data_IF_056053513767
#
_entry.id   IF_056053513767
#
_cell.length_a   1.000
_cell.length_b   1.000
_cell.length_c   1.000
_cell.angle_alpha   90.00
_cell.angle_beta   90.00
_cell.angle_gamma   90.00
#
_symmetry.space_group_name_H-M   'P 1'
#
loop_
_entity.id
_entity.type
_entity.pdbx_description
1 polymer ?
#
# COMPACT_ATOMS: atom_id res chain seq x y z
N UNK A 1 -3.94 1.19 8.83
CA UNK A 1 -3.56 0.15 8.73
C UNK A 1 -4.84 -0.30 8.13
N UNK A 2 -4.48 -0.72 6.62
CA UNK A 2 -5.77 -0.54 6.05
C UNK A 2 -5.57 -2.72 5.88
N UNK A 3 -6.79 -3.51 5.94
CA UNK A 3 -6.18 -5.21 5.82
C UNK A 3 -6.86 -5.41 4.76
N UNK A 4 -7.69 -5.18 3.83
CA UNK A 4 -7.65 -5.89 2.30
C UNK A 4 -8.01 -5.23 1.36
N UNK A 5 -8.12 -3.63 2.01
CA UNK A 5 -7.99 -2.28 0.63
C UNK A 5 -6.58 -2.60 -0.70
N UNK A 6 -5.69 -3.08 -0.20
CA UNK A 6 -4.38 -2.86 -0.29
C UNK A 6 -4.26 -4.16 -1.29
N UNK A 7 -5.27 -5.30 -1.43
CA UNK A 7 -5.71 -6.47 -1.95
C UNK A 7 -6.41 -5.63 -3.73
N UNK A 8 -7.31 -4.72 -2.99
CA UNK A 8 -8.27 -4.59 -4.06
C UNK A 8 -7.82 -3.53 -5.16
N UNK A 9 -6.92 -2.55 -4.65
CA UNK A 9 -6.59 -1.29 -5.29
C UNK A 9 -4.93 -1.65 -5.72
N UNK A 10 -4.86 -2.51 -6.20
CA UNK A 10 -3.36 -2.91 -6.24
C UNK A 10 -4.07 -2.90 -8.22
N UNK A 11 -5.17 -3.96 -8.46
CA UNK A 11 -5.76 -4.13 -9.86
C UNK A 11 -6.27 -2.36 -10.12
N UNK A 12 -7.44 -1.27 -9.44
CA UNK A 12 -7.74 -0.29 -9.91
C UNK A 12 -6.09 0.23 -10.46
N UNK A 13 -5.32 0.47 -9.08
CA UNK A 13 -4.10 1.63 -9.39
C UNK A 13 -3.22 0.77 -11.34
N UNK A 14 -2.82 -0.49 -10.94
CA UNK A 14 -2.41 -1.29 -12.18
C UNK A 14 -3.39 -0.87 -13.96
N UNK A 15 -4.60 -0.69 -13.59
CA UNK A 15 -5.60 0.09 -14.61
C UNK A 15 -5.33 1.51 -14.72
N UNK A 16 -5.27 2.28 -13.80
CA UNK A 16 -5.55 3.59 -14.15
C UNK A 16 -4.11 4.49 -13.78
N UNK A 17 -3.34 4.02 -13.37
CA UNK A 17 -2.10 4.58 -13.28
C UNK A 17 -1.36 5.37 -14.41
N UNK A 18 -1.81 4.63 -15.84
CA UNK A 18 -1.45 5.19 -17.18
C UNK A 18 0.15 5.16 -17.60
N UNK A 19 1.24 4.67 -16.49
CA UNK A 19 2.40 4.11 -16.81
C UNK A 19 2.75 2.68 -16.82
N UNK A 20 3.84 2.26 -17.28
CA UNK A 20 4.35 0.80 -17.19
C UNK A 20 4.73 0.33 -16.17
N UNK A 21 4.06 -0.53 -15.30
CA UNK A 21 4.44 -0.55 -13.94
C UNK A 21 3.50 -2.53 -13.93
N UNK A 22 4.70 -2.98 -13.04
CA UNK A 22 5.11 -4.41 -12.74
C UNK A 22 3.84 -4.35 -11.85
N UNK A 23 2.60 -5.33 -11.61
CA UNK A 23 1.04 -5.54 -11.03
C UNK A 23 2.36 -6.36 -9.64
N UNK A 24 3.13 -7.67 -10.13
CA UNK A 24 3.87 -7.70 -8.79
C UNK A 24 4.83 -7.10 -8.53
N UNK A 25 5.20 -6.04 -8.69
CA UNK A 25 5.94 -5.08 -8.02
C UNK A 25 5.03 -4.32 -6.83
N UNK A 26 4.04 -3.57 -7.68
CA UNK A 26 2.90 -2.75 -7.21
C UNK A 26 2.51 -3.58 -5.68
N UNK A 27 2.05 -4.69 -6.04
CA UNK A 27 2.00 -5.62 -4.50
C UNK A 27 2.82 -5.84 -3.80
N UNK A 28 4.17 -5.99 -4.31
CA UNK A 28 5.05 -6.08 -3.53
C UNK A 28 5.74 -4.69 -2.42
N UNK A 29 5.60 -3.64 -3.07
CA UNK A 29 5.67 -2.35 -2.63
C UNK A 29 4.26 -2.09 -1.73
N UNK A 30 3.18 -2.62 -1.75
CA UNK A 30 2.05 -2.35 -1.05
C UNK A 30 2.31 -3.14 0.38
N UNK A 31 3.04 -4.08 -0.09
CA UNK A 31 3.37 -5.21 1.46
C UNK A 31 4.56 -4.73 2.21
N UNK A 32 5.27 -3.72 1.68
CA UNK A 32 6.91 -3.59 1.56
C UNK A 32 6.59 -3.23 3.44
N UNK A 33 6.10 -1.90 3.54
CA UNK A 33 6.06 -1.78 4.69
C UNK A 33 5.76 -2.49 6.28
N UNK A 34 4.96 -3.27 5.47
CA UNK A 34 3.73 -4.16 6.77
C UNK A 34 4.39 -5.70 7.04
N UNK A 35 5.33 -6.05 5.69
CA UNK A 35 6.01 -7.43 5.52
C UNK A 35 6.80 -7.75 6.48
N UNK A 36 7.73 -7.08 6.96
CA UNK A 36 8.59 -6.83 8.13
C UNK A 36 8.63 -6.44 9.49
N UNK A 37 7.45 -6.22 9.72
CA UNK A 37 6.53 -5.23 11.14
C UNK A 37 5.55 -6.08 11.94
N UNK A 38 4.64 -6.09 10.81
CA UNK A 38 3.17 -6.78 11.29
C UNK A 38 3.57 -8.33 12.31
N UNK A 39 4.41 -9.00 12.08
CA UNK A 39 5.16 -10.53 13.30
C UNK A 39 5.21 -9.86 14.11
N UNK A 40 5.95 -9.14 14.34
CA UNK A 40 6.73 -8.65 15.52
C UNK A 40 5.99 -7.48 16.38
N UNK A 41 5.36 -6.67 15.52
CA UNK A 41 4.40 -5.34 16.68
C UNK A 41 3.43 -5.82 17.96
N UNK A 42 2.97 -6.80 17.49
CA UNK A 42 1.64 -7.42 18.51
C UNK A 42 3.12 -8.39 19.37
N UNK A 43 4.25 -8.53 19.52
CA UNK A 43 5.09 -8.95 20.70
C UNK A 43 6.16 -7.67 21.44
N UNK A 44 5.62 -6.49 21.31
CA UNK A 44 5.99 -5.30 21.23
C UNK A 44 5.81 -4.76 22.45
N UNK A 45 6.07 -3.89 23.22
CA UNK A 45 5.65 -3.38 24.89
C UNK A 45 4.78 -1.79 24.51
N UNK A 46 5.22 -1.03 23.28
CA UNK A 46 4.05 -0.49 22.67
C UNK A 46 4.42 -0.87 21.26
N UNK A 47 3.06 -1.42 20.83
CA UNK A 47 2.93 -2.05 19.18
C UNK A 47 2.77 -0.95 18.24
N UNK A 48 1.86 0.24 18.72
CA UNK A 48 1.79 1.65 17.83
C UNK A 48 3.19 2.33 17.83
N UNK A 49 3.65 2.49 18.75
CA UNK A 49 5.25 3.32 18.61
C UNK A 49 6.24 2.59 17.56
N UNK A 50 6.64 0.86 18.01
CA UNK A 50 6.70 0.44 17.27
C UNK A 50 6.93 0.51 16.00
N UNK A 51 5.58 -0.04 15.77
CA UNK A 51 4.83 -0.08 14.22
C UNK A 51 5.09 1.42 13.35
N UNK A 52 4.72 2.29 14.34
CA UNK A 52 4.33 3.29 13.25
C UNK A 52 5.30 4.82 13.61
N UNK A 53 5.72 5.01 15.22
CA UNK A 53 6.77 5.42 15.40
C UNK A 53 7.96 5.25 15.10
N UNK A 54 8.82 6.43 16.23
CA UNK A 54 10.10 6.68 16.08
C UNK A 54 11.23 6.45 17.75
N UNK A 55 12.09 6.03 18.10
CA UNK A 55 12.44 5.09 17.68
C UNK A 55 11.52 3.44 17.44
N UNK A 56 11.38 3.21 16.21
CA UNK A 56 11.01 2.42 15.94
C UNK A 56 10.93 1.76 14.35
N UNK A 57 9.98 0.71 13.57
CA UNK A 57 10.06 0.84 12.33
C UNK A 57 9.00 1.67 11.09
N UNK A 58 8.81 2.71 12.02
CA UNK A 58 7.92 3.30 11.49
C UNK A 58 8.17 4.18 10.34
N UNK A 59 9.71 4.36 9.79
CA UNK A 59 9.95 4.89 8.55
C UNK A 59 10.07 3.74 7.69
N UNK A 60 9.63 3.30 7.66
CA UNK A 60 8.88 1.69 6.39
C UNK A 60 7.97 2.37 5.61
N UNK A 61 7.06 3.25 6.74
CA UNK A 61 5.81 4.12 6.19
C UNK A 61 6.02 5.68 5.92
N UNK A 62 7.46 5.70 4.93
CA UNK A 62 7.71 7.11 4.65
C UNK A 62 7.86 6.89 3.00
N UNK A 63 8.20 8.08 2.32
CA UNK A 63 7.97 8.41 1.03
C UNK A 63 9.03 7.86 0.28
N UNK A 64 10.41 8.47 1.36
CA UNK A 64 11.77 8.49 1.17
C UNK A 64 11.85 6.89 1.02
N UNK A 65 11.20 5.81 1.90
CA UNK A 65 11.66 4.13 2.26
C UNK A 65 10.69 3.97 0.44
N UNK A 66 9.96 4.11 -0.16
CA UNK A 66 9.53 3.67 -1.25
C UNK A 66 10.38 4.53 -2.43
N UNK A 67 11.30 5.63 -2.36
CA UNK A 67 12.39 6.09 -3.52
C UNK A 67 13.70 5.08 -3.02
N UNK A 68 14.02 4.55 -1.82
CA UNK A 68 14.80 4.10 -1.76
C UNK A 68 14.77 2.15 -2.80
N UNK A 69 13.64 2.14 -1.91
CA UNK A 69 13.31 0.72 -2.41
C UNK A 69 13.20 0.85 -4.14
N UNK A 70 12.50 1.29 -4.42
CA UNK A 70 12.25 1.65 -5.82
C UNK A 70 13.64 2.34 -7.00
N UNK A 71 14.54 3.00 -5.96
CA UNK A 71 16.01 3.30 -6.60
C UNK A 71 16.69 2.08 -6.89
N UNK A 72 16.90 1.12 -5.35
CA UNK A 72 17.27 -0.16 -5.15
C UNK A 72 16.93 -1.24 -6.59
N UNK A 73 15.98 -1.11 -6.22
CA UNK A 73 14.85 -2.15 -7.43
C UNK A 73 15.79 -1.70 -8.92
N UNK A 74 15.57 -0.82 -9.21
CA UNK A 74 16.39 -0.26 -10.90
C UNK A 74 17.53 -0.51 -10.86
N UNK A 75 18.50 -0.21 -9.48
CA UNK A 75 19.67 -0.34 -9.74
C UNK A 75 19.85 -2.03 -9.94
N UNK A 76 19.37 -2.87 -8.91
CA UNK A 76 19.39 -4.13 -9.43
C UNK A 76 19.42 -5.03 -10.63
N UNK A 77 17.98 -4.57 -11.03
CA UNK A 77 16.79 -5.68 -12.29
C UNK A 77 16.57 -4.42 -13.63
N UNK A 78 17.37 -3.34 -13.23
CA UNK A 78 17.41 -1.90 -14.40
C UNK A 78 15.94 -2.39 -15.11
N UNK A 79 14.67 -2.37 -14.48
CA UNK A 79 13.94 -2.67 -14.30
C UNK A 79 13.19 -1.19 -14.26
N UNK A 80 12.60 -0.80 -15.25
CA UNK A 80 11.64 0.76 -14.47
C UNK A 80 10.25 0.36 -14.57
N UNK A 81 9.40 -0.61 -15.07
CA UNK A 81 8.26 -0.85 -14.68
C UNK A 81 8.22 -1.65 -12.90
N UNK A 82 9.46 -2.28 -12.73
CA UNK A 82 9.34 -2.67 -11.19
C UNK A 82 10.20 -1.31 -10.16
N UNK A 83 10.88 -0.67 -10.37
CA UNK A 83 10.69 0.58 -9.60
C UNK A 83 9.99 1.24 -10.18
N UNK A 84 9.08 1.36 -10.94
CA UNK A 84 7.92 2.09 -10.80
C UNK A 84 6.46 1.65 -9.86
N UNK A 85 6.41 0.16 -10.15
CA UNK A 85 5.56 -0.19 -9.22
C UNK A 85 6.01 -0.22 -7.72
N UNK A 86 6.95 -0.64 -7.33
CA UNK A 86 7.07 -0.75 -5.75
C UNK A 86 7.37 1.08 -5.58
N UNK A 87 7.58 1.88 -5.85
CA UNK A 87 7.31 3.33 -5.76
C UNK A 87 5.52 3.54 -5.45
N UNK A 88 4.73 3.29 -6.17
CA UNK A 88 3.30 3.50 -6.66
C UNK A 88 2.48 2.65 -5.14
N UNK A 89 2.81 1.43 -5.09
CA UNK A 89 2.40 0.70 -4.30
C UNK A 89 2.64 0.83 -3.04
N UNK A 90 3.85 1.41 -2.44
CA UNK A 90 4.61 1.55 -1.20
C UNK A 90 4.06 2.98 -0.46
N UNK A 91 3.63 4.48 -1.93
CA UNK A 91 3.17 5.34 -1.33
C UNK A 91 1.70 4.97 -1.17
N UNK A 92 1.33 4.27 -1.94
CA UNK A 92 -0.14 3.64 -1.54
C UNK A 92 -0.51 3.61 -0.64
N UNK A 93 0.40 2.65 0.16
CA UNK A 93 0.10 2.02 1.57
C UNK A 93 0.23 3.52 2.61
N UNK A 94 1.37 3.68 2.16
CA UNK A 94 1.44 5.55 3.35
C UNK A 94 0.30 6.10 3.18
N UNK A 95 -0.11 6.44 2.09
CA UNK A 95 -1.46 7.48 2.12
C UNK A 95 -2.73 6.83 2.26
N UNK A 96 -3.04 5.57 2.44
CA UNK A 96 -3.91 4.52 3.02
C UNK A 96 -3.51 5.05 4.79
N UNK A 97 -2.65 4.45 5.23
CA UNK A 97 -2.47 4.82 6.46
C UNK A 97 -2.36 5.87 7.27
N UNK A 98 -2.56 7.19 6.59
CA UNK A 98 -2.57 8.25 7.12
C UNK A 98 -4.10 8.47 7.63
N UNK A 99 -5.18 7.63 7.36
CA UNK A 99 -6.22 7.49 7.23
C UNK A 99 -7.05 6.83 8.56
N UNK A 100 -5.41 6.34 9.09
CA UNK A 100 -6.01 5.83 10.41
C UNK A 100 -5.26 6.70 11.76
N UNK A 101 -5.90 6.46 13.09
CA UNK A 101 -5.65 7.45 13.98
C UNK A 101 -4.02 7.40 14.40
N UNK A 102 -3.17 6.44 14.48
CA UNK A 102 -1.57 6.47 14.59
C UNK A 102 -1.11 7.30 13.55
N UNK A 103 -1.35 7.06 12.74
CA UNK A 103 -0.40 7.81 11.41
C UNK A 103 0.29 7.54 10.86
N UNK A 104 1.45 8.05 10.21
CA UNK A 104 2.60 7.99 9.37
C UNK A 104 3.64 9.21 9.57
N UNK A 105 4.62 8.84 9.54
CA UNK A 105 5.58 9.59 9.48
C UNK A 105 6.16 9.74 7.83
N UNK A 106 5.34 10.67 7.05
CA UNK A 106 5.67 10.92 5.56
C UNK A 106 6.98 10.92 4.96
N UNK A 107 7.63 12.32 6.19
CA UNK A 107 8.66 12.67 5.52
C UNK A 107 9.88 12.08 6.24
N UNK A 108 9.72 11.22 7.49
CA UNK A 108 10.62 10.87 7.75
C UNK A 108 12.42 10.49 6.68
N UNK A 109 13.36 10.71 6.83
CA UNK A 109 13.76 11.10 8.11
C UNK A 109 14.00 12.62 8.67
N UNK A 110 13.14 13.03 7.77
CA UNK A 110 13.51 14.92 7.80
C UNK A 110 12.42 15.24 8.63
N UNK A 111 11.33 14.80 8.99
CA UNK A 111 10.68 15.23 10.49
C UNK A 111 10.18 13.53 10.71
N UNK A 112 9.98 13.81 12.14
CA UNK A 112 9.41 12.57 12.56
C UNK A 112 7.98 12.43 13.00
N UNK A 113 7.38 13.80 12.90
CA UNK A 113 5.92 13.99 13.05
C UNK A 113 5.21 13.19 12.08
N UNK A 114 4.25 12.36 13.15
CA UNK A 114 2.95 11.47 12.62
C UNK A 114 2.15 12.35 11.46
N UNK A 115 1.83 12.38 10.62
CA UNK A 115 0.35 12.82 9.96
C UNK A 115 -0.62 11.96 9.90
N UNK A 116 -1.93 12.04 10.49
CA UNK A 116 -3.14 11.40 10.14
C UNK A 116 -4.37 12.20 10.34
N UNK A 117 -5.36 11.66 9.51
CA UNK A 117 -6.99 12.18 9.63
C UNK A 117 -7.50 11.41 10.19
N UNK A 118 -7.52 10.59 11.56
CA UNK A 118 -8.28 9.58 12.24
C UNK A 118 -9.69 9.14 11.68
N UNK A 119 -9.32 9.14 10.38
CA UNK A 119 -10.83 8.47 9.94
C UNK A 119 -11.12 7.31 10.56
N UNK A 120 -10.30 6.56 10.94
CA UNK A 120 -10.55 5.14 11.93
C UNK A 120 -9.41 5.05 13.03
N UNK A 121 -9.46 4.02 13.82
CA UNK A 121 -9.06 4.06 14.88
C UNK A 121 -7.68 2.62 14.59
N UNK A 122 -6.33 3.55 14.89
CA UNK A 122 -5.24 2.03 15.05
C UNK A 122 -5.51 1.56 16.57
N UNK A 123 -5.71 0.01 16.69
CA UNK A 123 -5.50 -0.32 18.02
C UNK A 123 -4.50 -1.62 17.75
N UNK A 124 -3.52 -1.31 17.44
CA UNK A 124 -2.51 -2.44 17.91
C UNK A 124 -2.56 -3.34 19.21
N UNK A 125 -2.82 -1.70 20.29
CA UNK A 125 -2.67 -2.75 21.69
C UNK A 125 -3.45 -3.34 22.10
N UNK A 126 -4.79 -3.70 21.35
CA UNK A 126 -5.74 -4.91 21.39
C UNK A 126 -4.92 -6.07 20.83
N UNK A 127 -3.86 -6.16 20.13
CA UNK A 127 -4.17 -7.36 19.85
C UNK A 127 -4.30 -7.82 18.24
N UNK A 128 -4.00 -8.42 17.57
CA UNK A 128 -4.20 -8.32 16.05
C UNK A 128 -5.66 -8.74 16.11
N UNK A 129 -6.66 -9.63 16.87
CA UNK A 129 -7.93 -9.29 17.00
C UNK A 129 -8.78 -8.57 17.43
N UNK A 130 -8.11 -7.67 18.28
CA UNK A 130 -8.82 -6.85 18.36
C UNK A 130 -8.32 -5.33 17.45
N UNK A 131 -7.72 -5.41 16.93
CA UNK A 131 -6.76 -4.20 15.73
C UNK A 131 -8.20 -4.69 14.54
N UNK A 132 -7.84 -6.60 14.20
CA UNK A 132 -8.84 -6.16 12.90
C UNK A 132 -10.53 -5.75 13.46
N UNK A 133 -10.79 -6.19 14.70
CA UNK A 133 -12.30 -6.16 15.32
C UNK A 133 -12.88 -4.26 15.39
N UNK A 134 -11.35 -3.91 15.75
CA UNK A 134 -11.82 -1.86 15.74
C UNK A 134 -12.30 -1.93 13.92
N UNK A 135 -11.44 -1.98 13.34
CA UNK A 135 -11.07 -1.68 11.95
C UNK A 135 -12.65 -1.88 11.36
N UNK A 136 -12.56 -3.35 11.42
CA UNK A 136 -13.80 -3.94 10.75
C UNK A 136 -15.52 -3.54 11.49
N UNK A 137 -15.42 -2.32 12.55
CA UNK A 137 -16.09 -1.85 12.93
C UNK A 137 -16.52 -0.32 13.11
N UNK A 138 -15.19 0.23 11.71
CA UNK A 138 -15.47 1.47 11.74
C UNK A 138 -15.28 1.78 10.31
N UNK A 139 -15.41 3.08 10.04
CA UNK A 139 -14.84 3.51 8.31
C UNK A 139 -13.36 2.84 7.94
N UNK A 140 -12.72 2.10 8.39
CA UNK A 140 -11.77 1.05 8.19
C UNK A 140 -12.95 0.01 7.00
N UNK A 141 -13.77 -1.00 7.86
CA UNK A 141 -14.24 -1.94 7.07
C UNK A 141 -14.94 -1.19 5.69
N UNK A 142 -15.32 -0.34 5.83
CA UNK A 142 -16.09 0.56 4.74
C UNK A 142 -14.88 1.32 3.68
N UNK A 143 -13.73 1.64 3.99
CA UNK A 143 -12.51 2.09 3.13
C UNK A 143 -12.26 0.59 1.97
N UNK A 144 -12.48 -0.99 3.24
CA UNK A 144 -12.14 -2.04 2.26
C UNK A 144 -13.13 -2.26 1.22
N UNK A 145 -14.77 -1.90 1.94
CA UNK A 145 -15.59 -2.49 1.06
C UNK A 145 -15.47 -1.38 -0.36
N UNK A 146 -15.38 -0.25 -0.03
CA UNK A 146 -15.07 0.62 -1.13
C UNK A 146 -14.05 0.44 -2.47
N UNK A 147 -12.98 -0.24 -1.53
CA UNK A 147 -12.16 -0.60 -3.49
C UNK A 147 -12.16 -2.08 -3.46
N UNK A 148 -13.33 -2.99 -2.88
CA UNK A 148 -13.82 -3.76 -3.62
C UNK A 148 -14.52 -3.33 -4.51
N UNK A 149 -15.46 -2.36 -4.02
CA UNK A 149 -16.51 -2.19 -5.07
C UNK A 149 -16.20 -1.13 -6.26
N UNK A 150 -14.93 -0.31 -6.20
CA UNK A 150 -14.13 0.18 -7.27
C UNK A 150 -13.32 -0.42 -8.08
N UNK A 151 -13.07 -1.61 -7.13
CA UNK A 151 -12.69 -2.74 -8.76
C UNK A 151 -13.73 -3.90 -9.39
N UNK A 152 -14.85 -4.10 -8.47
CA UNK A 152 -15.86 -4.72 -9.47
C UNK A 152 -16.94 -3.77 -10.39
N UNK A 153 -16.82 -2.54 -10.16
CA UNK A 153 -17.94 -1.79 -10.82
C UNK A 153 -16.52 -1.04 -11.97
N UNK A 154 -15.37 -0.70 -11.83
CA UNK A 154 -14.55 0.41 -12.29
C UNK A 154 -13.44 -0.63 -13.11
N UNK A 155 -12.73 -1.65 -12.07
CA UNK A 155 -11.64 -2.17 -12.55
C UNK A 155 -11.72 -3.84 -12.82
N UNK A 156 -12.83 -4.47 -13.00
CA UNK A 156 -13.17 -5.95 -13.21
C UNK A 156 -13.04 -6.25 -14.07
N UNK A 157 -12.40 -5.49 -15.50
CA UNK A 157 -11.81 -6.02 -16.26
C UNK A 157 -10.19 -6.35 -16.41
N UNK A 158 -9.63 -5.95 -15.06
CA UNK A 158 -8.41 -6.06 -14.65
C UNK A 158 -8.22 -7.58 -14.41
N UNK A 159 -9.70 -8.33 -14.21
CA UNK A 159 -9.43 -10.03 -13.81
C UNK A 159 -9.99 -11.09 -14.61
N UNK A 160 -10.01 -10.87 -16.42
CA UNK A 160 -10.15 -11.45 -17.37
C UNK A 160 -8.78 -11.99 -18.00
N UNK A 161 -8.85 -12.93 -18.39
CA UNK A 161 -7.66 -13.55 -19.13
C UNK A 161 -7.02 -12.29 -19.74
N UNK A 162 -7.95 -12.01 -20.78
CA UNK A 162 -7.26 -11.54 -21.64
C UNK A 162 -6.56 -10.44 -21.33
N UNK A 163 -7.16 -9.35 -20.59
CA UNK A 163 -6.06 -8.13 -19.45
C UNK A 163 -4.99 -8.91 -18.87
N UNK A 164 -4.94 -9.94 -18.17
CA UNK A 164 -3.83 -10.73 -17.81
C UNK A 164 -2.40 -10.94 -18.56
N UNK A 165 -2.71 -11.31 -20.08
CA UNK A 165 -2.30 -11.73 -21.50
C UNK A 165 -1.81 -10.60 -21.67
N UNK A 166 -2.53 -9.40 -22.32
CA UNK A 166 -2.17 -8.11 -23.36
C UNK A 166 -1.61 -7.27 -22.40
N UNK A 167 -1.68 -6.90 -20.82
CA UNK A 167 -1.40 -5.74 -19.95
C UNK A 167 -0.60 -6.36 -18.80
N UNK A 168 -0.59 -7.41 -17.95
CA UNK A 168 0.06 -7.18 -16.80
C UNK A 168 0.78 -8.69 -17.21
N UNK A 169 1.14 -9.66 -18.13
CA UNK A 169 2.57 -10.79 -18.49
C UNK A 169 3.30 -9.24 -19.25
N UNK A 170 2.86 -8.63 -20.14
CA UNK A 170 3.83 -7.47 -20.78
C UNK A 170 4.75 -6.37 -20.27
N UNK A 171 3.91 -6.00 -19.09
CA UNK A 171 4.44 -5.12 -18.05
C UNK A 171 5.54 -5.44 -17.44
N UNK A 172 5.71 -7.02 -17.61
CA UNK A 172 6.67 -7.54 -16.56
C UNK A 172 7.27 -9.41 -17.23
N UNK A 173 7.45 -9.19 -18.12
CA UNK A 173 7.76 -10.74 -18.90
C UNK A 173 8.78 -11.38 -18.47
N UNK A 174 10.01 -10.50 -17.53
CA UNK A 174 10.57 -11.49 -16.74
C UNK A 174 10.47 -12.08 -15.65
N UNK A 175 9.20 -11.44 -14.83
CA UNK A 175 8.92 -11.92 -13.36
C UNK A 175 7.99 -13.29 -13.83
N UNK A 176 7.08 -13.47 -14.74
CA UNK A 176 5.59 -13.86 -15.12
C UNK A 176 6.79 -15.13 -15.88
N UNK A 177 7.56 -14.59 -17.04
CA UNK A 177 8.14 -15.99 -17.42
C UNK A 177 8.86 -17.26 -16.26
N UNK A 178 10.29 -16.08 -15.26
CA UNK A 178 10.31 -16.50 -14.20
C UNK A 178 9.73 -17.62 -13.53
N UNK A 179 8.44 -17.24 -12.64
CA UNK A 179 7.47 -17.88 -12.33
C UNK A 179 6.93 -19.50 -12.90
N UNK A 180 6.53 -18.87 -14.59
CA UNK A 180 6.19 -20.08 -15.39
C UNK A 180 6.96 -21.31 -15.55
N UNK A 181 8.46 -20.91 -15.13
CA UNK A 181 9.55 -22.08 -15.82
C UNK A 181 9.90 -22.12 -14.14
N UNK A 182 9.75 -22.19 -13.32
CA UNK A 182 10.36 -22.47 -11.91
C UNK A 182 9.42 -23.29 -11.40
N UNK A 183 8.03 -22.53 -11.15
CA UNK A 183 7.37 -23.77 -10.65
C UNK A 183 6.27 -24.19 -11.68
N UNK A 184 6.77 -24.57 -12.77
CA UNK A 184 6.19 -25.18 -14.14
C UNK A 184 4.88 -24.70 -14.03
N UNK A 185 4.26 -23.27 -13.66
CA UNK A 185 2.29 -23.32 -13.88
C UNK A 185 2.54 -22.66 -15.65
N UNK A 186 1.30 -23.50 -15.77
CA UNK A 186 0.66 -22.78 -17.14
C UNK A 186 0.16 -21.32 -17.04
N UNK A 187 -0.92 -20.81 -17.93
CA UNK A 187 -0.81 -19.63 -18.27
C UNK A 187 -2.04 -19.46 -17.14
N UNK A 188 -2.92 -20.34 -16.69
CA UNK A 188 -4.28 -20.89 -16.60
C UNK A 188 -3.63 -20.67 -14.95
N UNK A 189 -2.33 -21.04 -14.71
CA UNK A 189 -2.14 -21.26 -13.12
C UNK A 189 -1.40 -19.64 -12.35
N UNK A 190 -0.72 -18.92 -14.06
CA UNK A 190 -0.46 -17.93 -13.50
C UNK A 190 -1.17 -16.73 -13.33
N UNK A 191 -2.09 -17.04 -14.30
CA UNK A 191 -3.68 -16.40 -14.37
C UNK A 191 -4.39 -16.12 -12.69
N UNK A 192 -4.12 -17.51 -12.06
CA UNK A 192 -4.98 -17.60 -10.75
C UNK A 192 -4.09 -17.44 -9.66
N UNK A 193 -3.05 -17.64 -10.21
CA UNK A 193 -1.49 -16.34 -8.80
C UNK A 193 -2.46 -14.91 -8.74
N UNK A 194 -2.51 -14.69 -10.26
CA UNK A 194 -2.69 -13.01 -10.24
C UNK A 194 -4.25 -12.40 -9.77
N UNK A 195 -5.33 -13.68 -9.84
CA UNK A 195 -6.68 -13.27 -9.25
C UNK A 195 -6.21 -13.93 -8.17
N UNK A 196 -5.83 -14.52 -7.81
CA UNK A 196 -5.55 -14.97 -5.91
C UNK A 196 -5.25 -14.30 -5.23
N UNK A 197 -4.96 -12.87 -5.46
CA UNK A 197 -4.40 -11.92 -4.42
C UNK A 197 -5.92 -11.14 -4.41
N UNK A 198 -6.76 -11.15 -5.35
CA UNK A 198 -8.21 -10.73 -4.96
C UNK A 198 -9.33 -11.45 -3.94
N UNK A 199 -8.61 -12.83 -4.24
CA UNK A 199 -9.91 -13.98 -3.55
C UNK A 199 -8.85 -13.69 -2.33
N UNK A 200 -8.39 -13.53 -1.92
CA UNK A 200 -7.19 -13.26 -0.53
C UNK A 200 -7.83 -12.49 0.15
N UNK A 201 -7.69 -11.34 -0.79
CA UNK A 201 -8.44 -10.06 0.07
C UNK A 201 -9.47 -10.10 0.36
N UNK A 202 -10.55 -10.65 -0.55
CA UNK A 202 -11.65 -11.03 -0.15
C UNK A 202 -12.29 -11.67 1.29
N UNK A 203 -11.41 -13.19 1.25
CA UNK A 203 -11.30 -14.17 2.34
C UNK A 203 -11.17 -13.14 3.34
N UNK A 204 -9.82 -12.57 3.46
CA UNK A 204 -9.29 -11.56 4.67
C UNK A 204 -10.87 -10.50 4.81
N UNK A 205 -11.30 -9.77 4.51
CA UNK A 205 -12.27 -8.90 4.77
C UNK A 205 -13.47 -9.62 5.13
N UNK A 206 -13.69 -10.87 4.64
CA UNK A 206 -15.16 -11.51 5.01
C UNK A 206 -14.36 -12.37 6.63
N UNK A 207 -13.39 -12.92 6.84
CA UNK A 207 -13.67 -13.39 7.57
C UNK A 207 -13.16 -12.56 8.49
N UNK A 208 -12.16 -11.39 8.94
CA UNK A 208 -12.48 -10.52 10.01
C UNK A 208 -13.28 -9.86 10.12
N UNK A 209 -14.39 -9.26 9.21
CA UNK A 209 -15.91 -9.11 9.47
C UNK A 209 -16.60 -10.17 10.16
N UNK A 210 -16.64 -11.33 9.89
CA UNK A 210 -16.86 -12.27 10.49
C UNK A 210 -16.62 -12.17 12.39
N UNK A 211 -15.15 -12.34 12.36
CA UNK A 211 -14.85 -12.49 13.60
C UNK A 211 -15.48 -11.27 14.40
N UNK A 212 -15.25 -10.02 13.98
CA UNK A 212 -15.60 -8.79 14.75
C UNK A 212 -17.34 -9.31 15.01
N UNK A 213 -18.35 -9.35 14.49
CA UNK A 213 -19.64 -9.81 14.44
C UNK A 213 -19.99 -10.32 15.00
N UNK A 214 -19.33 -11.84 14.75
CA UNK A 214 -19.78 -13.58 15.37
C UNK A 214 -18.86 -13.63 16.51
N UNK A 215 -18.09 -13.39 16.86
CA UNK A 215 -17.15 -13.80 17.50
C UNK A 215 -16.90 -12.58 18.60
N UNK A 216 -16.35 -11.73 18.29
CA UNK A 216 -16.29 -10.49 19.18
C UNK A 216 -17.69 -9.42 20.11
N UNK A 217 -19.05 -9.73 19.02
CA UNK A 217 -19.93 -9.12 19.21
C UNK A 217 -20.12 -7.63 19.02
N UNK A 218 -19.06 -6.73 18.34
CA UNK A 218 -18.63 -5.47 18.69
C UNK A 218 -19.74 -4.74 17.89
N UNK A 219 -19.94 -3.67 18.71
CA UNK A 219 -20.55 -2.49 17.60
C UNK A 219 -20.13 -1.92 16.15
N UNK A 220 -20.87 -2.09 15.02
CA UNK A 220 -20.59 -1.61 14.20
C UNK A 220 -20.64 -0.14 14.07
N UNK A 221 -20.05 1.08 14.23
CA UNK A 221 -20.08 2.41 14.57
C UNK A 221 -19.07 2.82 13.09
N UNK A 222 -19.78 3.32 11.86
CA UNK A 222 -18.81 3.53 10.76
C UNK A 222 -18.82 4.96 10.82
N UNK A 223 -18.31 5.83 12.11
CA UNK A 223 -18.11 7.11 11.95
C UNK A 223 -16.51 7.48 11.93
N UNK A 224 -16.46 8.49 11.69
CA UNK A 224 -15.20 9.40 11.61
C UNK A 224 -14.74 9.19 13.04
N UNK A 225 -13.36 8.74 13.36
CA UNK A 225 -12.89 8.68 14.12
C UNK A 225 -13.29 6.87 15.36
N UNK A 226 -14.16 6.32 14.83
CA UNK A 226 -14.93 5.39 15.35
C UNK A 226 -13.57 4.31 15.16
N UNK A 227 -13.66 3.27 15.92
CA UNK A 227 -15.01 3.11 16.76
C UNK A 227 -14.90 3.69 18.52
N UNK A 228 -15.65 4.23 19.37
CA UNK A 228 -15.59 4.75 20.17
C UNK A 228 -15.68 4.20 21.67
N UNK A 229 -15.69 1.92 21.67
CA UNK A 229 -15.62 1.25 22.50
C UNK A 229 -13.96 0.94 22.32
N UNK A 230 -13.24 1.54 21.74
CA UNK A 230 -11.68 1.43 21.51
C UNK A 230 -11.01 2.53 21.82
N UNK A 231 -10.19 3.20 22.42
CA UNK A 231 -9.30 4.18 22.26
C UNK A 231 -8.34 3.62 21.42
N UNK A 232 -7.98 4.70 20.59
CA UNK A 232 -7.19 4.64 19.27
C UNK A 232 -5.63 5.10 19.66
N UNK A 233 -4.60 4.51 19.16
CA UNK A 233 -3.32 5.38 19.25
C UNK A 233 -3.16 6.97 18.43
N UNK A 234 -2.93 7.71 19.38
CA UNK A 234 -2.40 9.07 18.35
C UNK A 234 -0.75 9.12 18.70
N UNK A 235 0.05 9.36 17.92
CA UNK A 235 1.81 9.32 18.39
C UNK A 235 1.82 11.13 18.03
N UNK A 236 1.38 11.79 17.16
CA UNK A 236 1.74 13.03 17.43
C UNK A 236 1.75 13.64 18.99
N UNK A 237 2.56 14.44 19.31
CA UNK A 237 2.66 15.07 20.74
C UNK A 237 2.70 16.25 19.93
N UNK A 238 2.63 17.14 19.14
CA UNK A 238 1.77 18.32 18.60
C UNK A 238 0.98 19.07 18.11
N UNK A 239 0.30 19.89 18.66
CA UNK A 239 -0.80 20.61 18.00
C UNK A 239 -1.19 20.91 16.76
N UNK A 240 -2.67 20.85 16.25
CA UNK A 240 -2.32 20.73 14.72
C UNK A 240 -1.51 22.24 14.13
N UNK A 241 -1.31 22.75 14.68
CA UNK A 241 -0.45 24.30 13.81
C UNK A 241 0.83 23.83 13.85
N UNK A 242 1.11 22.80 14.66
CA UNK A 242 2.66 22.11 14.99
C UNK A 242 2.76 21.18 13.94
N UNK A 243 1.97 20.41 14.02
CA UNK A 243 1.77 19.48 12.67
C UNK A 243 1.84 20.03 11.50
N UNK A 244 0.95 21.03 11.17
CA UNK A 244 1.17 21.83 9.86
C UNK A 244 2.69 22.09 9.72
N UNK A 245 3.25 22.81 10.34
CA UNK A 245 4.59 23.40 10.18
C UNK A 245 5.38 22.47 10.48
N UNK A 246 5.96 21.35 10.97
CA UNK A 246 6.73 20.40 10.85
C UNK A 246 6.68 19.39 10.26
N UNK A 247 4.97 19.14 9.15
CA UNK A 247 5.03 18.25 8.30
C UNK A 247 6.00 19.58 6.72
N UNK A 248 5.54 20.50 7.18
CA UNK A 248 5.93 21.57 5.83
C UNK A 248 7.01 21.84 5.61
N UNK A 249 7.76 21.67 6.58
CA UNK A 249 8.92 21.88 6.72
C UNK A 249 9.94 20.33 6.12
N UNK A 250 8.80 19.47 6.63
CA UNK A 250 9.71 18.22 6.22
C UNK A 250 9.47 17.92 4.56
N UNK A 251 8.13 18.08 4.25
CA UNK A 251 7.91 17.99 3.21
C UNK A 251 8.55 19.07 1.80
N UNK A 252 8.89 20.26 2.59
CA UNK A 252 9.89 20.64 1.70
C UNK A 252 11.62 20.17 1.38
N UNK A 253 11.90 20.19 2.42
CA UNK A 253 12.99 19.09 2.79
C UNK A 253 12.92 17.69 2.20
N UNK A 254 12.18 17.10 2.12
CA UNK A 254 11.81 15.82 1.28
C UNK A 254 11.82 16.21 -0.03
N UNK A 255 11.30 17.04 -0.58
CA UNK A 255 11.53 17.52 -1.81
C UNK A 255 12.77 18.08 -2.41
N UNK A 256 13.49 18.79 -1.65
CA UNK A 256 14.72 19.11 -2.36
C UNK A 256 15.79 17.99 -2.34
N UNK A 257 15.64 17.19 -1.53
CA UNK A 257 16.19 15.89 -1.06
C UNK A 257 16.05 14.91 -2.65
N UNK A 258 14.66 15.38 -2.98
CA UNK A 258 14.82 14.12 -3.88
C UNK A 258 15.06 14.39 -5.28
N UNK A 259 15.14 16.14 -5.34
CA UNK A 259 16.14 17.06 -6.75
C UNK A 259 17.20 16.43 -6.64
N UNK A 260 17.97 16.65 -5.47
CA UNK A 260 19.27 16.39 -5.51
C UNK A 260 19.42 14.81 -5.53
N UNK A 261 19.21 13.96 -5.19
CA UNK A 261 18.92 12.69 -5.51
C UNK A 261 18.93 12.36 -7.18
N UNK A 262 17.88 12.84 -7.73
CA UNK A 262 17.25 13.16 -8.97
C UNK A 262 18.75 13.44 -9.74
N UNK A 263 19.58 14.48 -9.64
CA UNK A 263 20.56 15.50 -9.94
C UNK A 263 22.35 14.22 -9.74
N UNK A 264 22.59 13.68 -8.91
CA UNK A 264 23.24 13.04 -8.17
C UNK A 264 23.15 11.31 -8.88
N UNK A 265 22.08 10.73 -8.66
CA UNK A 265 22.35 9.38 -9.32
C UNK A 265 20.89 8.48 -10.07
N UNK A 266 19.72 9.16 -9.41
CA UNK A 266 18.37 8.72 -9.92
C UNK A 266 18.65 8.82 -11.31
N UNK A 267 18.94 9.79 -11.75
CA UNK A 267 18.69 10.60 -13.32
C UNK A 267 19.62 9.49 -14.28
N UNK A 268 20.96 9.13 -13.44
CA UNK A 268 21.28 8.05 -14.45
C UNK A 268 21.27 6.40 -14.26
N UNK A 269 20.54 6.11 -13.04
CA UNK A 269 19.73 4.77 -12.99
C UNK A 269 18.79 5.17 -13.75
N UNK A 270 18.11 5.83 -14.01
CA UNK A 270 16.65 5.80 -15.22
C UNK A 270 16.98 5.37 -16.60
N UNK A 271 18.04 6.71 -16.79
CA UNK A 271 18.66 6.35 -18.16
C UNK A 271 18.74 4.77 -18.28
N UNK A 272 19.79 4.17 -17.51
CA UNK A 272 19.97 2.83 -17.73
C UNK A 272 18.95 1.77 -17.70
N UNK A 273 17.96 2.19 -17.32
CA UNK A 273 16.42 1.32 -17.12
C UNK A 273 16.35 0.38 -18.39
N UNK A 274 15.29 -0.18 -18.43
CA UNK A 274 15.04 -0.79 -19.43
C UNK A 274 13.66 -1.14 -19.26
N UNK A 275 12.71 -0.88 -20.41
CA UNK A 275 11.06 -1.56 -20.65
C UNK A 275 11.20 -2.66 -21.55
N UNK A 276 10.04 -3.67 -21.04
CA UNK A 276 10.08 -4.75 -22.41
C UNK A 276 9.33 -3.42 -24.02
N UNK A 277 9.60 -3.72 -25.09
CA UNK A 277 9.27 -2.86 -26.26
C UNK A 277 7.82 -2.72 -26.09
N UNK A 278 6.81 -3.38 -26.15
CA UNK A 278 5.38 -3.84 -26.38
C UNK A 278 3.83 -3.67 -25.21
N UNK A 279 3.91 -2.59 -24.75
CA UNK A 279 2.81 -2.54 -23.85
C UNK A 279 2.13 -1.18 -24.10
N UNK A 280 1.31 -0.83 -24.17
CA UNK A 280 0.14 0.03 -24.33
C UNK A 280 0.19 0.53 -22.97
N UNK A 281 0.49 1.95 -23.21
CA UNK A 281 0.26 2.40 -21.83
C UNK A 281 -1.33 2.32 -21.48
N UNK A 282 -1.40 2.21 -19.83
CA UNK A 282 -3.56 2.47 -19.72
C UNK A 282 -3.69 3.22 -20.02
N UNK A 283 -4.70 3.40 -19.97
CA UNK A 283 -5.85 4.21 -20.56
C UNK A 283 -5.80 5.63 -20.09
N UNK A 284 -5.28 5.65 -18.92
CA UNK A 284 -5.10 6.54 -17.71
C UNK A 284 -6.66 6.52 -17.00
N UNK A 285 -6.51 7.88 -16.29
CA UNK A 285 -8.14 8.17 -15.97
C UNK A 285 -8.89 9.01 -16.80
N UNK A 286 -8.74 9.21 -18.30
CA UNK A 286 -9.73 9.23 -19.20
C UNK A 286 -10.47 8.19 -19.73
N UNK A 287 -9.75 6.91 -18.78
CA UNK A 287 -10.75 5.77 -19.30
C UNK A 287 -12.24 5.85 -18.09
N UNK A 288 -12.49 6.27 -17.05
CA UNK A 288 -13.60 7.06 -16.17
C UNK A 288 -14.58 7.15 -16.74
N UNK A 289 -14.25 7.86 -17.71
CA UNK A 289 -15.45 9.00 -18.59
C UNK A 289 -15.83 8.06 -20.02
N UNK A 290 -15.59 6.86 -20.02
CA UNK A 290 -15.62 6.59 -21.18
C UNK A 290 -16.35 4.60 -21.19
#
# INVERSE_FOLDING_TARGET
MSWAAHEFENYFLQKHVGLKASFLAIALGTFGPDLFTKAFVYASDDPARFHRGWPGVGFTHSFIFGVVGAALVLAITRSRSWAVGILIGQWAHVLTDICDSAGVMPFFPFSTEPVTIGMWKHAASLGRYGDATAYYSSLGGVWDLFWLVMLVVFARSTLRPDYFRDVVVPADPRAWGWLHRRLRLPERGLLLLYQGFCFYGLGRMISWFLQARLTDAAPFQPIWGGPRYVQGNDLSDAGPLEVVVRTSIGGLVFAAALVVCWRLFLRRLWEKGEDPPSVERGRGLAALFH
#
